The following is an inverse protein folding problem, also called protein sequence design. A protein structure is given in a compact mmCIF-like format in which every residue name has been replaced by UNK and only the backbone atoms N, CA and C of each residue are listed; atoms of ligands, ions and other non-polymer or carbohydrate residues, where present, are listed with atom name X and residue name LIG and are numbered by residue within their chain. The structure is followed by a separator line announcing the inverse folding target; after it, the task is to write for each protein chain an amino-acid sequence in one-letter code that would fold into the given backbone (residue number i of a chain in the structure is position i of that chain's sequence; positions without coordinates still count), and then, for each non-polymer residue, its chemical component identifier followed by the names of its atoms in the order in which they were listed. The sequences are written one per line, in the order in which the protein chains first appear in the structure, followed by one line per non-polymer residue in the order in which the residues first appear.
data_IF_315140405819
#
_entry.id   IF_315140405819
#
_cell.length_a   1.000
_cell.length_b   1.000
_cell.length_c   1.000
_cell.angle_alpha   90.00
_cell.angle_beta   90.00
_cell.angle_gamma   90.00
#
_symmetry.space_group_name_H-M   'P 1'
#
loop_
_entity.id
_entity.type
_entity.pdbx_description
1 polymer ?
#
# COMPACT_ATOMS: atom_id res chain seq x y z
N UNK A 1 -13.56 8.74 -12.09
CA UNK A 1 -12.06 8.28 -12.90
C UNK A 1 -11.49 7.20 -12.48
N UNK A 2 -10.69 6.07 -13.46
CA UNK A 2 -10.32 4.77 -12.98
C UNK A 2 -8.62 5.10 -13.81
N UNK A 3 -8.01 4.52 -12.79
CA UNK A 3 -5.92 4.79 -12.89
C UNK A 3 -5.26 3.16 -12.60
N UNK A 4 -5.28 3.14 -13.98
CA UNK A 4 -4.65 1.33 -13.70
C UNK A 4 -3.08 1.78 -13.55
N UNK A 5 -2.30 1.17 -12.42
CA UNK A 5 -0.90 1.03 -12.18
C UNK A 5 -0.30 -0.25 -12.30
N UNK A 6 0.88 -0.74 -13.47
CA UNK A 6 1.31 -1.62 -13.49
C UNK A 6 2.44 -2.16 -12.76
N UNK A 7 1.93 -2.87 -11.77
CA UNK A 7 3.64 -3.35 -10.77
C UNK A 7 4.62 -4.32 -11.36
N UNK A 8 4.81 -4.96 -12.58
CA UNK A 8 5.42 -5.78 -12.80
C UNK A 8 6.95 -4.79 -13.08
N UNK A 9 7.88 -5.58 -12.33
CA UNK A 9 8.97 -4.95 -12.67
C UNK A 9 9.58 -3.92 -11.80
N UNK A 10 8.43 -3.25 -10.92
CA UNK A 10 9.08 -2.00 -10.56
C UNK A 10 8.66 -2.48 -8.78
N UNK A 11 9.37 -1.03 -7.99
CA UNK A 11 9.80 -1.44 -6.51
C UNK A 11 8.08 -0.96 -6.18
N UNK A 12 7.78 -1.76 -5.04
CA UNK A 12 6.47 -1.60 -4.05
C UNK A 12 6.31 -0.22 -3.65
N UNK A 13 7.92 0.30 -3.42
CA UNK A 13 7.87 1.89 -2.77
C UNK A 13 7.45 2.77 -3.86
N UNK A 14 8.09 2.83 -5.15
CA UNK A 14 7.21 3.40 -6.06
C UNK A 14 6.30 3.39 -6.59
N UNK A 15 5.63 2.22 -7.09
CA UNK A 15 4.41 1.91 -7.14
C UNK A 15 3.35 2.37 -6.14
N UNK A 16 3.90 2.16 -4.85
CA UNK A 16 2.95 2.94 -3.89
C UNK A 16 2.83 4.62 -3.65
N UNK A 17 4.05 4.99 -4.02
CA UNK A 17 3.84 6.62 -4.50
C UNK A 17 3.12 7.02 -5.00
N UNK A 18 3.31 6.44 -6.49
CA UNK A 18 2.24 6.59 -7.97
C UNK A 18 1.18 6.76 -7.07
N UNK A 19 0.56 5.34 -6.58
CA UNK A 19 -0.92 5.13 -6.17
C UNK A 19 -1.58 6.15 -5.06
N UNK A 20 -0.47 6.29 -4.16
CA UNK A 20 -0.77 7.11 -3.17
C UNK A 20 -1.11 8.78 -3.68
N UNK A 21 -0.15 9.09 -4.39
CA UNK A 21 -0.66 10.44 -5.49
C UNK A 21 -1.48 10.76 -5.71
N UNK A 22 -1.98 9.35 -6.91
CA UNK A 22 -3.77 9.87 -7.20
C UNK A 22 -4.81 9.66 -6.29
N UNK A 23 -4.19 8.45 -5.36
CA UNK A 23 -6.02 8.56 -4.16
C UNK A 23 -5.95 9.51 -3.67
N UNK A 24 -5.07 10.54 -3.40
CA UNK A 24 -4.66 11.80 -2.86
C UNK A 24 -5.58 13.18 -3.82
N UNK A 25 -5.26 12.89 -4.97
CA UNK A 25 -5.57 13.31 -5.90
C UNK A 25 -4.87 14.81 -6.42
N UNK A 26 -3.39 14.84 -6.18
CA UNK A 26 -2.95 15.68 -6.44
C UNK A 26 -2.62 15.50 -8.15
N UNK A 27 -3.13 14.57 -9.07
CA UNK A 27 -2.62 14.39 -10.21
C UNK A 27 -3.92 15.44 -10.82
N UNK A 28 -4.67 15.89 -9.99
CA UNK A 28 -5.86 17.01 -10.96
C UNK A 28 -5.71 18.10 -10.21
N UNK A 29 -6.17 19.19 -11.04
CA UNK A 29 -6.08 20.35 -10.83
C UNK A 29 -6.89 21.38 -9.83
N UNK A 30 -7.68 20.17 -9.75
CA UNK A 30 -9.12 20.66 -8.81
C UNK A 30 -8.85 19.87 -7.66
N UNK A 31 -8.12 19.73 -7.19
CA UNK A 31 -7.22 18.95 -5.80
C UNK A 31 -7.84 20.00 -4.95
N UNK A 32 -8.21 19.71 -3.80
CA UNK A 32 -8.62 19.93 -2.44
C UNK A 32 -8.58 19.25 -1.40
N UNK A 33 -7.54 19.86 -0.12
CA UNK A 33 -7.06 18.72 0.82
C UNK A 33 -8.19 18.48 1.66
N UNK A 34 -9.16 18.81 2.04
CA UNK A 34 -10.55 18.51 2.67
C UNK A 34 -11.48 17.71 1.85
N UNK A 35 -11.09 17.45 0.43
CA UNK A 35 -12.53 16.95 -0.26
C UNK A 35 -11.76 15.26 -0.55
N UNK A 36 -12.65 14.25 -0.70
CA UNK A 36 -11.58 12.95 -0.98
C UNK A 36 -12.08 13.18 -2.56
N UNK A 37 -11.11 12.80 -3.27
CA UNK A 37 -10.98 12.92 -4.57
C UNK A 37 -11.86 11.31 -5.45
N UNK A 38 -12.63 11.54 -6.63
CA UNK A 38 -12.74 10.71 -6.63
C UNK A 38 -12.58 9.89 -8.39
N UNK A 39 -11.63 9.39 -7.75
CA UNK A 39 -10.52 8.44 -8.06
C UNK A 39 -10.39 6.69 -7.77
N UNK A 40 -10.61 5.65 -8.89
CA UNK A 40 -10.66 4.20 -8.39
C UNK A 40 -8.92 3.87 -8.53
N UNK A 41 -8.31 3.52 -7.81
CA UNK A 41 -6.98 2.97 -8.29
C UNK A 41 -6.84 1.49 -8.26
N UNK A 42 -6.28 0.93 -9.61
CA UNK A 42 -6.04 -0.43 -9.74
C UNK A 42 -4.65 -0.11 -10.16
N UNK A 43 -4.31 -1.55 -9.03
CA UNK A 43 -2.97 -2.16 -9.61
C UNK A 43 -2.86 -3.65 -9.80
N UNK A 44 -2.27 -3.56 -11.04
CA UNK A 44 -2.30 -5.11 -11.40
C UNK A 44 -0.63 -5.54 -11.65
N UNK A 45 -0.94 -7.02 -11.50
CA UNK A 45 0.25 -7.38 -11.67
C UNK A 45 1.53 -7.34 -9.94
N UNK A 46 0.78 -7.35 -8.85
CA UNK A 46 1.24 -7.20 -8.12
C UNK A 46 2.26 -8.21 -7.49
N UNK A 47 2.21 -9.20 -7.82
CA UNK A 47 3.31 -10.32 -7.45
C UNK A 47 4.41 -10.73 -8.49
N UNK A 48 4.58 -9.58 -9.58
CA UNK A 48 5.72 -9.60 -10.38
C UNK A 48 6.44 -8.43 -10.28
N UNK A 49 5.86 -7.81 -9.01
CA UNK A 49 6.79 -6.43 -8.39
C UNK A 49 8.63 -7.04 -8.21
N UNK A 50 9.54 -5.84 -8.38
CA UNK A 50 10.69 -6.45 -8.05
C UNK A 50 10.44 -6.23 -6.07
N UNK A 51 11.06 -7.04 -5.80
CA UNK A 51 11.08 -7.08 -3.92
C UNK A 51 12.89 -7.81 -4.22
N UNK A 52 13.61 -7.02 -3.48
CA UNK A 52 14.80 -7.52 -3.49
C UNK A 52 15.02 -8.90 -2.26
N UNK A 53 15.80 -9.75 -1.93
CA UNK A 53 15.80 -10.64 -1.43
C UNK A 53 16.46 -10.41 0.09
N UNK A 54 17.07 -8.78 0.13
CA UNK A 54 17.72 -8.44 1.42
C UNK A 54 16.36 -7.70 2.13
N UNK A 55 14.92 -6.99 1.12
CA UNK A 55 13.80 -7.06 1.86
C UNK A 55 12.95 -7.87 2.16
N UNK A 56 12.95 -8.92 2.03
CA UNK A 56 12.43 -10.24 2.28
C UNK A 56 12.49 -10.62 3.75
N UNK A 57 13.38 -10.48 4.26
CA UNK A 57 14.75 -10.98 5.20
C UNK A 57 13.95 -9.58 6.53
N UNK A 58 13.48 -8.24 6.01
CA UNK A 58 13.21 -7.28 6.62
C UNK A 58 11.79 -7.58 7.60
N UNK A 59 11.88 -7.01 8.29
CA UNK A 59 10.45 -6.62 9.65
C UNK A 59 9.55 -5.88 8.81
N UNK A 60 8.40 -6.80 8.43
CA UNK A 60 7.26 -5.75 7.26
C UNK A 60 6.41 -5.06 8.64
N UNK A 61 6.11 -5.69 9.93
CA UNK A 61 5.04 -5.50 10.79
C UNK A 61 5.49 -5.70 12.07
N UNK A 62 5.25 -4.72 12.96
CA UNK A 62 5.37 -5.77 14.56
C UNK A 62 3.96 -5.08 15.45
N UNK A 63 3.96 -6.10 16.28
CA UNK A 63 2.44 -5.98 16.99
C UNK A 63 2.86 -6.44 18.23
N UNK A 64 2.14 -5.31 18.74
CA UNK A 64 2.49 -5.57 20.42
C UNK A 64 0.89 -5.60 21.35
N UNK A 65 1.08 -6.75 22.20
CA UNK A 65 -0.66 -7.28 23.02
C UNK A 65 -0.32 -6.19 24.32
N UNK A 66 0.40 -5.40 24.54
CA UNK A 66 0.64 -5.03 25.80
C UNK A 66 0.90 -6.25 26.88
N UNK A 67 1.36 -7.26 27.14
CA UNK A 67 1.59 -8.51 27.72
C UNK A 67 3.20 -8.75 27.50
N UNK A 68 4.28 -9.21 28.57
CA UNK A 68 5.40 -9.85 28.98
C UNK A 68 5.07 -10.66 27.73
N UNK A 69 6.31 -10.88 26.63
CA UNK A 69 6.27 -11.67 25.78
C UNK A 69 5.44 -11.45 24.57
N UNK A 70 4.62 -10.42 24.38
CA UNK A 70 3.44 -10.21 23.29
C UNK A 70 3.58 -9.62 22.27
N UNK A 71 5.48 -8.97 21.84
CA UNK A 71 6.09 -8.28 20.97
C UNK A 71 5.54 -9.57 19.47
N UNK A 72 5.35 -9.08 18.53
CA UNK A 72 5.61 -9.47 17.75
C UNK A 72 6.14 -9.20 16.52
N UNK A 73 7.00 -10.31 15.82
CA UNK A 73 7.25 -9.27 14.28
C UNK A 73 7.18 -10.41 13.42
N UNK A 74 6.41 -9.38 11.68
CA UNK A 74 6.49 -10.26 10.84
C UNK A 74 7.61 -9.72 9.90
N UNK A 75 8.09 -10.83 8.85
CA UNK A 75 8.93 -10.05 7.61
C UNK A 75 7.57 -9.84 6.94
N UNK A 76 8.44 -9.48 5.69
CA UNK A 76 7.78 -9.14 4.14
C UNK A 76 7.69 -10.76 3.69
N UNK A 77 8.58 -12.00 3.84
CA UNK A 77 8.42 -12.89 3.10
C UNK A 77 7.01 -13.37 3.86
N UNK A 78 7.22 -13.64 5.35
CA UNK A 78 5.92 -14.18 6.02
C UNK A 78 4.47 -13.13 5.52
N UNK A 79 4.71 -12.19 5.79
CA UNK A 79 3.37 -11.47 5.18
C UNK A 79 2.89 -12.16 3.33
N UNK A 80 3.88 -12.35 2.45
CA UNK A 80 3.51 -12.56 1.62
C UNK A 80 3.01 -13.99 1.30
N UNK A 81 3.70 -15.16 2.25
CA UNK A 81 3.48 -16.19 2.06
C UNK A 81 1.75 -16.57 2.97
N UNK A 82 1.30 -15.86 3.82
CA UNK A 82 0.37 -15.66 4.77
C UNK A 82 -1.02 -15.36 4.07
N UNK A 83 -0.72 -14.16 3.55
CA UNK A 83 -1.66 -13.31 2.95
C UNK A 83 -1.17 -12.35 1.33
N UNK A 84 -0.30 -12.77 0.62
CA UNK A 84 -0.19 -12.49 -0.77
C UNK A 84 0.55 -11.28 -0.85
N UNK A 85 0.86 -10.65 -2.06
CA UNK A 85 1.54 -9.51 -1.89
C UNK A 85 0.93 -8.56 -2.36
N UNK A 86 -0.45 -8.11 -2.03
CA UNK A 86 -1.78 -7.63 -2.14
C UNK A 86 -1.70 -6.77 -0.78
N UNK A 87 -1.49 -7.58 0.82
CA UNK A 87 -1.04 -6.79 1.98
C UNK A 87 0.32 -5.88 1.96
N UNK A 88 1.38 -6.56 1.37
CA UNK A 88 2.94 -5.47 1.07
C UNK A 88 2.28 -4.35 0.52
N UNK A 89 1.33 -3.98 -0.47
CA UNK A 89 1.05 -2.84 -1.22
C UNK A 89 -0.01 -1.94 -0.16
N UNK A 90 -1.13 -2.74 0.55
CA UNK A 90 -1.72 -2.22 0.72
C UNK A 90 -1.05 -1.68 2.35
N UNK A 91 -0.34 -1.89 3.10
CA UNK A 91 0.58 -1.53 4.04
C UNK A 91 1.27 -0.35 3.22
N UNK A 92 2.17 -0.47 2.33
CA UNK A 92 3.12 0.47 1.63
C UNK A 92 2.30 1.94 1.38
N UNK A 93 1.08 1.80 0.64
CA UNK A 93 -0.45 3.06 0.45
C UNK A 93 -0.33 3.26 1.78
N UNK A 94 -0.99 2.64 2.26
CA UNK A 94 -2.00 3.01 3.94
C UNK A 94 -0.60 4.06 4.31
N UNK A 95 0.75 3.89 4.72
CA UNK A 95 1.85 4.70 5.25
C UNK A 95 1.95 5.67 4.67
N UNK A 96 1.86 5.89 3.27
CA UNK A 96 2.18 6.69 2.44
C UNK A 96 0.65 7.97 2.49
N UNK A 97 -0.05 7.36 2.40
CA UNK A 97 -1.50 8.27 2.54
C UNK A 97 -1.26 9.09 4.05
N UNK A 98 -1.98 10.34 4.49
CA UNK A 98 -2.21 10.96 5.85
C UNK A 98 -3.63 10.23 6.72
N UNK A 99 -3.06 10.22 7.86
CA UNK A 99 -3.81 9.11 8.58
C UNK A 99 -4.83 10.38 9.09
N UNK A 100 -5.71 11.15 8.48
CA UNK A 100 -7.52 11.65 8.86
C UNK A 100 -8.68 10.74 8.58
N UNK A 101 -9.42 11.49 8.48
CA UNK A 101 -10.73 11.16 8.52
C UNK A 101 -11.05 10.79 7.28
N UNK A 102 -10.40 11.13 5.66
CA UNK A 102 -10.43 10.55 4.64
C UNK A 102 -9.67 9.50 4.61
N UNK A 103 -8.66 8.85 5.24
CA UNK A 103 -7.77 7.92 4.97
C UNK A 103 -8.63 6.77 4.86
N UNK A 104 -9.56 6.47 5.36
CA UNK A 104 -10.68 5.20 5.10
C UNK A 104 -11.71 5.12 3.96
N UNK A 105 -11.55 6.73 3.03
CA UNK A 105 -12.41 6.78 2.03
C UNK A 105 -11.39 6.69 0.90
N UNK A 106 -10.04 7.35 0.93
CA UNK A 106 -8.91 7.24 0.21
C UNK A 106 -8.53 5.78 -0.03
N UNK A 107 -8.39 4.55 1.22
CA UNK A 107 -8.45 3.02 0.73
C UNK A 107 -9.38 2.43 0.38
N UNK A 108 -10.46 2.75 0.39
CA UNK A 108 -11.58 1.85 -0.50
C UNK A 108 -11.50 2.35 -1.66
N UNK A 109 -10.54 3.27 -2.19
CA UNK A 109 -10.61 3.69 -3.95
C UNK A 109 -9.38 2.78 -4.66
N UNK A 110 -8.91 2.13 -3.33
CA UNK A 110 -7.89 1.33 -3.93
C UNK A 110 -8.09 -0.28 -4.06
N UNK A 111 -8.07 -0.92 -5.49
CA UNK A 111 -8.46 -2.59 -5.77
C UNK A 111 -6.63 -3.12 -6.26
N UNK A 112 -6.20 -3.79 -5.54
CA UNK A 112 -5.10 -4.79 -5.67
C UNK A 112 -5.43 -5.84 -6.37
N UNK A 113 -4.52 -6.47 -7.58
CA UNK A 113 -5.03 -7.46 -8.47
C UNK A 113 -3.01 -7.93 -8.22
N UNK A 114 -3.27 -9.46 -8.13
CA UNK A 114 -2.04 -10.00 -8.49
C UNK A 114 -1.80 -10.74 -9.98
#
# INVERSE_FOLDING_TARGET
MTYKIDAKGKSVGRVATEAASVLMGKTSPAFQKHIPADVLVIIENASKASITPSKMGQVHSKTYSGYPGGLRERTVAYTIEKKGHTEVFLRAISRMIPRNRLHKIRMKNLKITE
#
